data_IF_432293808948
#
_entry.id   IF_432293808948
#
_cell.length_a   1.000
_cell.length_b   1.000
_cell.length_c   1.000
_cell.angle_alpha   90.00
_cell.angle_beta   90.00
_cell.angle_gamma   90.00
#
_symmetry.space_group_name_H-M   'P 1'
#
loop_
_entity.id
_entity.type
_entity.pdbx_description
1 polymer ?
#
# COMPACT_ATOMS: atom_id res chain seq x y z
N UNK A 1 6.37 -4.25 -6.61
CA UNK A 1 4.97 -2.82 -7.27
C UNK A 1 5.85 -1.67 -7.94
N UNK A 2 7.10 -1.49 -7.02
CA UNK A 2 7.56 0.13 -7.85
C UNK A 2 7.81 -0.41 -9.49
N UNK A 3 8.58 -1.38 -9.40
CA UNK A 3 8.66 -1.84 -11.11
C UNK A 3 7.92 -1.83 -12.08
N UNK A 4 6.59 -2.60 -11.65
CA UNK A 4 5.61 -2.65 -12.11
C UNK A 4 4.88 -1.35 -12.81
N UNK A 5 4.68 -0.69 -11.54
CA UNK A 5 4.36 1.12 -12.05
C UNK A 5 5.13 1.71 -12.97
N UNK A 6 6.51 1.45 -12.81
CA UNK A 6 7.33 2.26 -13.52
C UNK A 6 7.32 1.96 -15.12
N UNK A 7 6.72 0.64 -15.16
CA UNK A 7 6.97 -0.06 -16.64
C UNK A 7 5.91 0.25 -17.25
N UNK A 8 4.44 0.23 -16.79
CA UNK A 8 3.20 0.46 -16.73
C UNK A 8 3.25 2.20 -17.55
N UNK A 9 3.83 2.73 -16.50
CA UNK A 9 4.41 4.31 -17.01
C UNK A 9 4.86 4.57 -18.26
N UNK A 10 6.00 4.18 -17.95
CA UNK A 10 6.74 4.17 -19.45
C UNK A 10 5.99 3.95 -20.75
N UNK A 11 4.96 2.48 -20.48
CA UNK A 11 4.86 1.72 -21.44
C UNK A 11 3.45 2.21 -22.56
N UNK A 12 2.47 2.93 -21.31
CA UNK A 12 1.67 4.09 -21.14
C UNK A 12 1.35 5.34 -22.35
N UNK A 13 2.90 5.95 -22.07
CA UNK A 13 3.19 7.08 -22.04
C UNK A 13 3.84 7.29 -23.59
N UNK A 14 4.69 6.07 -24.30
CA UNK A 14 4.95 5.54 -25.79
C UNK A 14 3.75 5.10 -26.73
N UNK A 15 2.70 4.78 -25.69
CA UNK A 15 1.72 4.30 -26.74
C UNK A 15 2.44 2.92 -27.31
N UNK A 16 2.77 1.91 -26.05
CA UNK A 16 3.31 0.39 -26.43
C UNK A 16 2.01 -0.55 -27.31
N UNK A 17 2.49 -1.84 -27.74
CA UNK A 17 1.79 -2.83 -27.68
C UNK A 17 1.09 -3.10 -26.11
N UNK A 18 0.01 -3.34 -26.47
CA UNK A 18 -1.09 -3.55 -25.07
C UNK A 18 -0.67 -4.44 -24.11
N UNK A 19 0.34 -5.15 -24.10
CA UNK A 19 0.70 -6.90 -24.14
C UNK A 19 1.75 -5.87 -22.88
N UNK A 20 2.96 -5.04 -22.84
CA UNK A 20 3.47 -4.35 -21.89
C UNK A 20 3.08 -3.57 -20.93
N UNK A 21 2.40 -2.60 -21.03
CA UNK A 21 1.00 -1.84 -20.12
C UNK A 21 0.40 -3.44 -19.08
N UNK A 22 0.11 -4.41 -19.89
CA UNK A 22 -0.97 -5.24 -18.91
C UNK A 22 0.52 -6.18 -18.08
N UNK A 23 1.53 -6.41 -18.27
CA UNK A 23 2.58 -7.27 -17.73
C UNK A 23 2.81 -6.16 -16.21
N UNK A 24 3.29 -4.75 -16.75
CA UNK A 24 3.19 -3.93 -15.89
C UNK A 24 1.98 -4.12 -14.64
N UNK A 25 0.99 -4.04 -14.70
CA UNK A 25 -0.09 -4.40 -14.16
C UNK A 25 -0.67 -5.40 -13.22
N UNK A 26 0.15 -6.76 -14.04
CA UNK A 26 0.53 -8.04 -13.54
C UNK A 26 0.93 -8.47 -12.14
N UNK A 27 2.08 -7.64 -12.63
CA UNK A 27 3.44 -7.20 -11.22
C UNK A 27 2.93 -6.40 -9.93
N UNK A 28 1.95 -5.29 -10.43
CA UNK A 28 1.06 -4.72 -9.32
C UNK A 28 0.50 -5.41 -8.99
N UNK A 29 -0.38 -5.97 -9.24
CA UNK A 29 -1.29 -6.77 -8.79
C UNK A 29 -0.77 -7.67 -8.01
N UNK A 30 0.16 -8.75 -8.65
CA UNK A 30 1.07 -9.68 -7.74
C UNK A 30 1.33 -9.28 -6.51
N UNK A 31 2.23 -7.74 -6.31
CA UNK A 31 2.71 -7.71 -5.24
C UNK A 31 1.84 -7.14 -4.41
N UNK A 32 1.02 -6.72 -4.48
CA UNK A 32 -0.90 -5.96 -3.93
C UNK A 32 -0.70 -7.06 -3.04
N UNK A 33 -1.47 -8.09 -3.80
CA UNK A 33 -1.50 -8.86 -3.09
C UNK A 33 -1.11 -9.75 -2.25
N UNK A 34 0.45 -10.29 -1.97
CA UNK A 34 0.90 -10.50 -1.09
C UNK A 34 1.46 -9.70 -0.16
N UNK A 35 1.08 -8.44 -0.01
CA UNK A 35 1.38 -7.79 0.86
C UNK A 35 -0.33 -7.23 1.58
N UNK A 36 -1.26 -7.23 1.27
CA UNK A 36 -2.60 -7.29 1.84
C UNK A 36 -2.49 -8.62 2.62
N UNK A 37 -2.42 -9.44 2.05
CA UNK A 37 -2.45 -10.56 2.97
C UNK A 37 -1.37 -11.15 3.73
N UNK A 38 0.03 -10.72 4.11
CA UNK A 38 0.85 -10.34 5.01
C UNK A 38 0.16 -9.79 5.98
N UNK A 39 -0.34 -8.63 6.02
CA UNK A 39 -0.53 -7.42 6.61
C UNK A 39 -1.84 -7.60 7.55
N UNK A 40 -2.88 -8.59 7.19
CA UNK A 40 -4.25 -9.27 7.80
C UNK A 40 -3.92 -9.94 8.38
N UNK A 41 -2.95 -11.08 8.07
CA UNK A 41 -1.71 -12.55 9.04
C UNK A 41 -1.53 -10.90 10.17
N UNK A 42 -0.77 -10.46 10.25
CA UNK A 42 0.07 -10.07 11.31
C UNK A 42 -0.98 -9.28 12.66
N UNK A 43 -2.40 -8.66 11.60
CA UNK A 43 -3.08 -7.78 12.54
C UNK A 43 -4.27 -9.26 13.61
N UNK A 44 -4.13 -9.80 12.59
CA UNK A 44 -4.66 -11.02 13.34
C UNK A 44 -3.53 -12.14 14.55
N UNK A 45 -2.59 -12.20 14.20
CA UNK A 45 -1.97 -12.27 15.14
C UNK A 45 -1.29 -11.22 16.15
N UNK A 46 -1.70 -10.08 15.92
CA UNK A 46 -1.06 -8.97 16.99
C UNK A 46 -2.17 -8.62 17.61
N UNK A 47 -3.26 -8.92 17.55
CA UNK A 47 -4.70 -7.57 18.21
C UNK A 47 -5.92 -9.02 18.32
N UNK A 48 -5.81 -10.15 18.74
CA UNK A 48 -6.58 -11.47 18.45
C UNK A 48 -8.35 -10.71 19.38
N UNK A 49 -8.02 -10.31 20.34
CA UNK A 49 -9.28 -9.18 21.16
C UNK A 49 -9.91 -8.33 20.41
N UNK A 50 -9.28 -8.02 19.52
CA UNK A 50 -9.92 -6.53 18.58
C UNK A 50 -10.33 -6.57 16.79
N UNK A 51 -9.75 -7.95 16.73
CA UNK A 51 -9.73 -8.53 14.85
C UNK A 51 -10.89 -7.40 14.43
N UNK A 52 -12.14 -8.26 14.72
CA UNK A 52 -12.84 -7.34 13.84
C UNK A 52 -12.76 -5.97 14.37
N UNK A 53 -12.89 -4.89 14.88
CA UNK A 53 -12.72 -3.79 14.71
C UNK A 53 -11.16 -3.09 13.93
N UNK A 54 -10.41 -3.91 14.07
CA UNK A 54 -8.99 -3.58 13.67
C UNK A 54 -9.20 -3.91 11.95
N UNK A 55 -9.88 -4.75 11.68
CA UNK A 55 -10.25 -5.32 9.98
C UNK A 55 -11.48 -3.31 9.42
N UNK A 56 -12.55 -3.44 9.90
CA UNK A 56 -12.99 -2.19 9.86
C UNK A 56 -12.65 -1.33 9.59
N UNK A 57 -11.78 -0.77 10.46
CA UNK A 57 -10.36 0.19 10.36
C UNK A 57 -9.83 0.63 9.02
N UNK A 58 -9.10 -0.89 8.88
CA UNK A 58 -8.33 -1.25 7.52
C UNK A 58 -8.93 -1.05 6.19
N UNK A 59 -10.09 -1.42 6.30
CA UNK A 59 -11.16 -1.68 5.07
C UNK A 59 -11.81 -0.37 5.08
N UNK A 60 -11.94 0.80 5.86
CA UNK A 60 -12.13 1.75 5.65
C UNK A 60 -11.03 2.29 5.10
N UNK A 61 -10.56 2.83 5.56
CA UNK A 61 -9.02 3.59 5.34
C UNK A 61 -8.67 3.06 3.75
N UNK A 62 -8.31 1.58 3.38
CA UNK A 62 -8.41 1.20 1.87
C UNK A 62 -9.31 2.16 1.36
N UNK A 63 -10.66 2.07 1.53
CA UNK A 63 -12.01 2.87 0.66
C UNK A 63 -11.36 4.16 0.60
N UNK A 64 -11.21 4.73 1.16
CA UNK A 64 -11.11 6.12 1.28
C UNK A 64 -10.00 6.41 0.32
N UNK A 65 -8.53 5.75 0.22
CA UNK A 65 -7.43 5.44 -0.43
C UNK A 65 -8.05 5.09 -2.03
N UNK A 66 -8.99 4.54 -2.13
CA UNK A 66 -9.66 4.04 -3.35
C UNK A 66 -10.40 5.07 -3.89
N UNK A 67 -10.82 5.90 -3.44
CA UNK A 67 -11.62 7.25 -3.80
C UNK A 67 -10.40 7.92 -3.87
N UNK A 68 -9.82 8.66 -2.93
CA UNK A 68 -8.94 9.82 -3.29
C UNK A 68 -7.60 9.62 -4.39
N UNK A 69 -7.30 8.13 -4.51
CA UNK A 69 -6.06 8.23 -5.67
C UNK A 69 -6.55 8.54 -7.18
N UNK A 70 -8.03 7.64 -7.64
CA UNK A 70 -8.69 7.92 -8.85
C UNK A 70 -8.80 9.58 -8.94
N UNK A 71 -9.70 10.48 -8.15
CA UNK A 71 -9.93 12.15 -8.16
C UNK A 71 -8.77 12.36 -8.39
N UNK A 72 -7.49 12.38 -8.12
CA UNK A 72 -6.59 12.81 -7.56
C UNK A 72 -5.27 13.02 -8.34
N UNK A 73 -5.49 11.75 -9.51
CA UNK A 73 -4.98 11.18 -10.78
C UNK A 73 -5.44 11.72 -11.91
N UNK A 74 -6.64 12.68 -12.32
CA UNK A 74 -7.01 13.52 -12.99
C UNK A 74 -6.31 15.02 -13.58
N UNK A 75 -5.83 15.45 -12.43
CA UNK A 75 -5.56 16.90 -12.15
C UNK A 75 -3.84 16.70 -12.03
N UNK A 76 -3.35 15.33 -11.62
CA UNK A 76 -2.00 14.83 -11.90
C UNK A 76 -1.71 14.74 -13.17
N UNK A 77 -1.96 14.08 -13.96
CA UNK A 77 -2.36 13.85 -15.74
C UNK A 77 -1.98 14.83 -16.44
N UNK A 78 -3.02 16.04 -16.00
CA UNK A 78 -2.83 17.60 -16.64
C UNK A 78 -1.66 18.23 -16.16
N UNK A 79 -1.25 17.53 -15.64
CA UNK A 79 0.00 18.73 -14.94
C UNK A 79 1.06 18.34 -15.32
N UNK A 80 1.34 17.17 -15.75
CA UNK A 80 2.94 16.24 -15.82
C UNK A 80 3.17 15.54 -17.23
N UNK A 81 1.86 14.98 -17.63
CA UNK A 81 2.03 13.86 -18.63
C UNK A 81 1.38 12.42 -17.74
N UNK A 82 0.70 11.56 -18.62
CA UNK A 82 1.06 10.30 -18.23
C UNK A 82 2.24 9.22 -17.65
N UNK A 83 3.37 9.72 -18.57
CA UNK A 83 4.32 8.55 -18.04
C UNK A 83 5.49 9.79 -17.03
N UNK A 84 5.27 11.36 -16.71
CA UNK A 84 5.52 11.74 -15.91
C UNK A 84 4.80 11.56 -14.49
N UNK A 85 3.62 11.39 -14.21
CA UNK A 85 2.98 11.56 -12.96
C UNK A 85 3.50 9.58 -12.70
N UNK A 86 3.30 8.36 -13.89
CA UNK A 86 3.39 6.95 -13.40
C UNK A 86 5.08 7.06 -12.68
N UNK A 87 6.26 7.74 -13.03
CA UNK A 87 7.67 7.38 -13.05
C UNK A 87 7.47 8.28 -11.41
N UNK A 88 7.12 9.34 -11.53
CA UNK A 88 6.86 10.20 -9.86
C UNK A 88 6.56 9.62 -8.68
N UNK A 89 5.25 9.08 -9.15
CA UNK A 89 4.40 7.43 -8.15
C UNK A 89 5.01 6.28 -7.66
N UNK A 90 5.79 5.82 -8.59
CA UNK A 90 6.74 4.54 -8.79
C UNK A 90 7.85 4.98 -7.69
N UNK A 91 8.37 6.00 -8.13
CA UNK A 91 9.29 6.42 -7.27
C UNK A 91 9.16 6.72 -4.97
N UNK A 92 7.68 7.36 -5.78
CA UNK A 92 6.97 7.47 -4.13
C UNK A 92 6.83 6.14 -3.55
N UNK A 93 6.25 5.43 -4.56
CA UNK A 93 6.08 3.82 -4.16
C UNK A 93 7.37 2.88 -3.65
N UNK A 94 8.80 3.54 -4.20
CA UNK A 94 9.72 3.06 -4.09
C UNK A 94 10.34 3.40 -2.99
N UNK A 95 9.98 4.61 -2.66
CA UNK A 95 10.79 5.41 -0.97
C UNK A 95 10.19 4.59 -0.23
N UNK A 96 8.41 4.89 -0.10
CA UNK A 96 7.61 3.95 0.76
C UNK A 96 7.78 2.62 1.02
N UNK A 97 8.07 2.03 0.29
CA UNK A 97 8.29 0.31 0.58
C UNK A 97 9.83 0.37 0.63
N UNK A 98 11.10 1.24 0.58
CA UNK A 98 12.09 1.40 1.22
C UNK A 98 11.71 2.01 2.56
N UNK A 99 10.63 2.37 3.16
CA UNK A 99 10.55 2.51 4.81
C UNK A 99 9.93 1.42 5.47
N UNK A 100 9.32 0.33 4.74
CA UNK A 100 9.12 -0.92 5.51
C UNK A 100 10.11 -1.83 5.62
N UNK A 101 11.62 -1.32 4.91
CA UNK A 101 12.76 -2.19 5.61
C UNK A 101 13.23 -1.84 6.15
N UNK A 102 13.58 -0.86 7.28
CA UNK A 102 13.86 -0.59 8.71
C UNK A 102 12.49 -0.08 9.27
N UNK A 103 11.37 -0.55 8.85
CA UNK A 103 9.81 -1.38 9.80
C UNK A 103 10.34 -2.73 10.41
N UNK A 104 10.51 -3.72 9.08
CA UNK A 104 10.66 -5.13 9.20
C UNK A 104 12.08 -5.00 10.54
N UNK A 105 12.95 -4.45 10.59
CA UNK A 105 14.30 -4.58 11.48
C UNK A 105 13.94 -4.18 12.59
N UNK A 106 13.47 -2.87 12.65
CA UNK A 106 13.23 -2.47 14.42
C UNK A 106 11.97 -2.83 14.82
N UNK A 107 10.77 -3.63 13.96
CA UNK A 107 9.55 -3.59 14.29
C UNK A 107 9.47 -4.67 15.52
N UNK A 108 10.53 -5.23 15.99
CA UNK A 108 9.97 -5.84 16.92
C UNK A 108 9.86 -4.87 18.23
N UNK A 109 10.44 -4.01 18.32
CA UNK A 109 10.91 -2.72 19.27
C UNK A 109 9.55 -1.92 19.07
N UNK A 110 9.46 -1.85 18.01
CA UNK A 110 7.74 -0.41 18.07
C UNK A 110 6.89 -2.05 18.50
N UNK A 111 6.77 -3.21 18.16
CA UNK A 111 5.90 -4.21 18.80
C UNK A 111 5.68 -4.29 20.40
N UNK A 112 6.87 -4.11 20.87
CA UNK A 112 6.69 -4.10 22.25
C UNK A 112 6.95 -2.51 23.40
N UNK A 113 6.79 -1.49 22.20
CA UNK A 113 6.42 -0.19 22.67
C UNK A 113 4.67 0.01 22.89
N UNK A 114 4.22 -0.73 21.90
CA UNK A 114 2.70 -0.28 21.47
C UNK A 114 2.15 -1.15 21.97
N UNK A 115 2.63 -2.32 22.78
CA UNK A 115 1.86 -3.31 23.88
C UNK A 115 1.18 -2.77 24.93
N UNK A 116 1.79 -1.76 25.71
CA UNK A 116 1.01 -0.82 26.69
C UNK A 116 -0.29 -0.71 26.53
N UNK A 117 -0.46 0.18 25.24
CA UNK A 117 -1.44 0.83 24.57
C UNK A 117 -2.89 0.04 24.32
N UNK A 118 -2.03 -1.47 23.79
CA UNK A 118 -2.81 -2.80 23.67
C UNK A 118 -3.78 -3.40 24.74
N UNK A 119 -3.11 -3.51 26.14
CA UNK A 119 -3.48 -3.93 27.11
C UNK A 119 -4.81 -2.67 27.97
N UNK A 120 -5.01 -1.44 27.66
CA UNK A 120 -5.19 -0.33 28.17
C UNK A 120 -6.47 -0.64 27.32
N UNK A 121 -6.58 -1.05 26.27
CA UNK A 121 -7.61 -0.92 25.41
C UNK A 121 -8.54 -2.17 25.30
N UNK A 122 -7.78 -2.74 25.25
CA UNK A 122 -8.29 -4.83 25.47
C UNK A 122 -9.49 -4.41 26.80
N UNK A 123 -9.15 -3.68 27.86
CA UNK A 123 -9.46 -4.12 29.05
C UNK A 123 -11.03 -3.00 29.10
N UNK A 124 -11.23 -1.72 28.35
CA UNK A 124 -12.18 -0.93 27.84
C UNK A 124 -13.00 -1.81 27.02
N UNK A 125 -12.68 -2.81 26.14
CA UNK A 125 -14.00 -3.51 25.29
C UNK A 125 -14.26 -5.22 26.16
N UNK A 126 -13.95 -5.24 27.75
CA UNK A 126 -14.74 -6.18 28.40
C UNK A 126 -16.00 -5.24 29.05
#
# INVERSE_FOLDING_TARGET
>A
MSAGLATFGITADQGLHWIFPSIGSALISFGFGGMASMSFTLMIDAYPNIISQGFVVVAFSRNVLGVVGPASSNPWIKAMGLGGMAITAALINLGVNLLAVPLVIYGKRLRTATAGRYYRLSNQAQ
#
